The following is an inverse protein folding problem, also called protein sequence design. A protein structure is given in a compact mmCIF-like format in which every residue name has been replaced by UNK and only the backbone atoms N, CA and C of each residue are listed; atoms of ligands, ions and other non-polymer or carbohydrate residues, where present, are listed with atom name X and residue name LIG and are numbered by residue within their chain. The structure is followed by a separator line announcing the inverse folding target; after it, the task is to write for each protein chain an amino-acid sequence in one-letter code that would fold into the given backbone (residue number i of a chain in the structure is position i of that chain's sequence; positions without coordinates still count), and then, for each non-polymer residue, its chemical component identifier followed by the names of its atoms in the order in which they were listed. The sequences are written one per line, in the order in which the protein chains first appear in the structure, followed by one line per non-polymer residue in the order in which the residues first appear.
data_IF_181728344295
#
_entry.id   IF_181728344295
#
_cell.length_a   1.000
_cell.length_b   1.000
_cell.length_c   1.000
_cell.angle_alpha   90.00
_cell.angle_beta   90.00
_cell.angle_gamma   90.00
#
_symmetry.space_group_name_H-M   'P 1'
#
loop_
_entity.id
_entity.type
_entity.pdbx_description
1 polymer ?
#
# COMPACT_ATOMS: atom_id res chain seq x y z
N UNK A 1 -48.35 60.44 21.70
CA UNK A 1 -48.71 58.52 21.69
C UNK A 1 -48.49 57.66 20.45
N UNK A 2 -47.12 57.26 20.58
CA UNK A 2 -46.56 56.39 19.49
C UNK A 2 -45.11 55.36 20.53
N UNK A 3 -46.47 54.11 20.25
CA UNK A 3 -45.37 52.71 20.62
C UNK A 3 -44.49 52.54 20.25
N UNK A 4 -43.09 52.50 20.39
CA UNK A 4 -41.87 51.82 20.02
C UNK A 4 -41.91 50.34 20.70
N UNK A 5 -42.35 49.46 18.97
CA UNK A 5 -42.02 47.73 19.79
C UNK A 5 -40.58 47.78 19.14
N UNK A 6 -40.10 47.64 20.40
CA UNK A 6 -38.37 46.85 20.17
C UNK A 6 -38.59 45.47 19.84
N UNK A 7 -38.07 45.14 18.46
CA UNK A 7 -37.78 43.97 17.72
C UNK A 7 -36.75 43.20 18.43
N UNK A 8 -36.76 42.46 19.61
CA UNK A 8 -35.68 41.88 20.36
C UNK A 8 -35.55 40.69 18.49
N UNK A 9 -34.33 40.80 17.81
CA UNK A 9 -33.70 39.60 17.44
C UNK A 9 -33.22 38.36 18.12
N UNK A 10 -33.72 37.74 18.53
CA UNK A 10 -32.80 36.80 19.18
C UNK A 10 -31.88 35.95 18.15
N UNK A 11 -30.83 36.50 18.03
CA UNK A 11 -29.99 35.71 17.34
C UNK A 11 -30.05 34.01 17.81
N UNK A 12 -30.07 33.29 16.74
CA UNK A 12 -29.63 31.48 17.22
C UNK A 12 -28.44 31.87 17.77
N UNK A 13 -28.42 31.05 19.20
CA UNK A 13 -27.12 31.06 19.71
C UNK A 13 -26.50 29.99 18.91
N UNK A 14 -25.33 30.33 18.08
CA UNK A 14 -23.93 29.28 17.60
C UNK A 14 -23.56 28.80 18.68
N UNK A 15 -23.84 27.73 19.45
CA UNK A 15 -23.48 26.74 20.30
C UNK A 15 -24.33 25.50 20.57
N UNK A 16 -23.80 24.99 19.58
CA UNK A 16 -24.24 23.61 19.56
C UNK A 16 -23.27 22.48 18.87
N UNK A 17 -22.61 21.69 18.98
CA UNK A 17 -22.26 20.31 19.06
C UNK A 17 -21.21 20.38 17.62
N UNK A 18 -21.35 21.18 16.99
CA UNK A 18 -20.59 21.23 15.82
C UNK A 18 -18.94 21.68 16.23
N UNK A 19 -18.63 22.00 16.68
CA UNK A 19 -17.12 22.65 17.18
C UNK A 19 -16.36 21.92 17.60
N UNK A 20 -16.61 20.48 17.29
CA UNK A 20 -15.40 19.39 17.86
C UNK A 20 -15.02 18.84 16.19
N UNK A 21 -15.63 19.17 15.67
CA UNK A 21 -15.16 18.21 13.79
C UNK A 21 -13.74 18.75 13.85
N UNK A 22 -13.04 17.75 13.63
CA UNK A 22 -11.76 18.45 12.84
C UNK A 22 -11.93 17.70 11.15
N UNK A 23 -11.03 18.98 10.44
CA UNK A 23 -11.55 18.78 8.84
C UNK A 23 -11.14 17.34 8.27
N UNK A 24 -10.37 16.33 9.11
CA UNK A 24 -10.34 14.93 8.67
C UNK A 24 -11.88 14.07 8.97
N UNK A 25 -12.52 14.47 9.64
CA UNK A 25 -13.66 13.94 10.67
C UNK A 25 -14.39 14.28 9.43
N UNK A 26 -14.90 15.63 8.59
CA UNK A 26 -15.83 16.35 7.56
C UNK A 26 -15.33 15.34 6.14
N UNK A 27 -14.28 15.22 6.20
CA UNK A 27 -13.78 14.32 4.87
C UNK A 27 -14.50 12.87 4.98
N UNK A 28 -14.03 12.13 5.92
CA UNK A 28 -14.72 10.48 6.19
C UNK A 28 -15.67 10.92 5.94
N UNK A 29 -16.91 12.04 6.88
CA UNK A 29 -18.39 11.74 6.77
C UNK A 29 -18.69 11.89 5.27
N UNK A 30 -18.02 12.77 4.36
CA UNK A 30 -18.02 13.04 3.05
C UNK A 30 -17.69 11.88 2.09
N UNK A 31 -16.90 11.30 2.70
CA UNK A 31 -16.24 9.83 1.73
C UNK A 31 -17.36 9.07 1.94
N UNK A 32 -17.65 8.87 3.31
CA UNK A 32 -18.76 7.69 3.36
C UNK A 32 -19.94 7.50 3.10
N UNK A 33 -20.60 8.94 2.45
CA UNK A 33 -21.39 9.39 1.67
C UNK A 33 -21.45 8.52 -0.18
N UNK A 34 -20.08 8.28 -0.46
CA UNK A 34 -19.95 7.69 -2.05
C UNK A 34 -19.95 6.35 -1.60
N UNK A 35 -21.20 5.41 -1.58
CA UNK A 35 -21.07 4.25 -1.90
C UNK A 35 -20.41 3.45 -2.36
N UNK A 36 -19.92 3.93 -3.62
CA UNK A 36 -19.24 3.11 -4.81
C UNK A 36 -17.62 3.28 -4.05
N UNK A 37 -17.46 4.67 -3.85
CA UNK A 37 -15.78 4.78 -3.14
C UNK A 37 -15.72 3.66 -1.75
N UNK A 38 -16.31 3.47 -0.94
CA UNK A 38 -16.42 2.61 0.57
C UNK A 38 -16.44 1.34 -0.22
N UNK A 39 -17.15 1.18 -0.73
CA UNK A 39 -17.21 -0.51 -1.61
C UNK A 39 -16.03 -0.74 -2.08
N UNK A 40 -15.52 0.68 -2.87
CA UNK A 40 -13.84 0.25 -3.51
C UNK A 40 -12.47 0.32 -2.21
N UNK A 41 -12.41 1.08 -0.95
CA UNK A 41 -11.98 0.73 -0.05
C UNK A 41 -12.06 -0.11 0.86
N UNK A 42 -13.22 -0.78 0.74
CA UNK A 42 -13.45 -2.30 1.50
C UNK A 42 -12.91 -3.30 0.62
N UNK A 43 -12.64 -2.62 -0.75
CA UNK A 43 -12.00 -4.21 -1.80
C UNK A 43 -10.60 -4.29 -1.82
N UNK A 44 -10.01 -2.88 -1.59
CA UNK A 44 -8.71 -2.63 -1.35
C UNK A 44 -8.30 -3.52 0.25
N UNK A 45 -9.07 -2.71 1.24
CA UNK A 45 -8.82 -4.11 2.42
C UNK A 45 -8.89 -5.68 2.27
N UNK A 46 -9.67 -6.03 1.53
CA UNK A 46 -9.86 -7.37 0.91
C UNK A 46 -8.53 -7.90 0.23
N UNK A 47 -8.48 -7.09 -1.16
CA UNK A 47 -6.61 -7.77 -1.57
C UNK A 47 -5.65 -7.30 -0.12
N UNK A 48 -5.19 -6.74 0.83
CA UNK A 48 -4.95 -6.47 1.92
C UNK A 48 -4.64 -7.91 2.35
N UNK A 49 -5.73 -7.75 3.18
CA UNK A 49 -6.46 -9.12 3.99
C UNK A 49 -5.97 -10.54 3.38
N UNK A 50 -6.04 -10.43 1.44
CA UNK A 50 -6.34 -11.41 0.64
C UNK A 50 -4.63 -11.92 0.56
N UNK A 51 -3.85 -10.76 0.44
CA UNK A 51 -2.01 -10.77 0.07
C UNK A 51 -1.77 -11.50 1.28
N UNK A 52 -1.91 -10.85 2.77
CA UNK A 52 -1.59 -11.33 3.88
C UNK A 52 -1.86 -12.78 4.54
N UNK A 53 -2.67 -13.48 4.37
CA UNK A 53 -3.38 -14.46 4.65
C UNK A 53 -2.84 -15.38 3.39
N UNK A 54 -2.07 -14.96 1.95
CA UNK A 54 -1.70 -15.87 1.25
C UNK A 54 -0.95 -17.43 1.29
N UNK A 55 -0.26 -17.43 2.74
CA UNK A 55 0.68 -18.45 3.28
C UNK A 55 -0.06 -19.64 3.43
N UNK A 56 -1.53 -19.34 4.15
CA UNK A 56 -2.56 -19.50 4.92
C UNK A 56 -3.13 -20.50 3.58
N UNK A 57 -2.95 -19.93 2.62
CA UNK A 57 -4.06 -20.25 1.42
C UNK A 57 -3.06 -21.73 0.47
N UNK A 58 -2.12 -21.05 0.49
CA UNK A 58 -0.88 -21.86 -0.48
C UNK A 58 0.26 -21.72 0.06
N UNK A 59 0.30 -23.08 0.01
CA UNK A 59 1.75 -22.82 0.97
C UNK A 59 2.21 -24.79 0.78
N UNK A 60 3.84 -24.58 0.34
CA UNK A 60 4.20 -26.32 0.79
C UNK A 60 4.52 -26.79 1.98
N UNK A 61 4.44 -25.64 2.76
CA UNK A 61 4.83 -26.05 3.78
C UNK A 61 3.60 -26.44 5.16
N UNK A 62 3.71 -28.14 5.41
CA UNK A 62 2.38 -27.91 6.29
C UNK A 62 2.12 -27.75 7.57
N UNK A 63 0.90 -27.42 7.97
CA UNK A 63 0.53 -27.05 9.19
C UNK A 63 0.82 -27.70 10.66
N UNK A 64 0.73 -28.84 9.79
CA UNK A 64 1.54 -30.21 10.96
C UNK A 64 1.89 -31.06 10.02
N UNK A 65 2.84 -31.76 10.42
CA UNK A 65 3.89 -32.63 9.66
C UNK A 65 4.40 -33.56 11.11
N UNK A 66 3.74 -35.08 10.72
CA UNK A 66 4.10 -36.34 12.16
C UNK A 66 4.62 -37.36 11.15
N UNK A 67 6.08 -37.47 11.57
CA UNK A 67 7.15 -38.44 10.70
C UNK A 67 7.76 -39.20 12.24
N UNK A 68 7.21 -40.87 12.45
CA UNK A 68 7.54 -41.34 13.08
C UNK A 68 7.01 -41.05 14.79
N UNK A 69 6.16 -40.64 14.61
CA UNK A 69 5.39 -39.75 16.08
C UNK A 69 6.29 -38.55 16.54
N UNK A 70 7.60 -37.94 15.71
CA UNK A 70 7.43 -36.80 15.92
C UNK A 70 7.03 -35.89 15.17
N UNK A 71 6.02 -34.70 15.58
CA UNK A 71 5.49 -33.96 15.29
C UNK A 71 6.01 -32.66 15.46
N UNK A 72 6.73 -31.96 13.85
CA UNK A 72 6.81 -30.58 13.53
C UNK A 72 5.71 -29.77 13.20
N UNK A 73 6.31 -28.46 13.02
CA UNK A 73 5.29 -27.13 12.60
C UNK A 73 5.82 -26.44 11.22
N UNK A 74 6.62 -26.56 10.60
CA UNK A 74 7.01 -26.65 9.34
C UNK A 74 6.22 -25.16 9.20
N UNK A 75 5.03 -25.21 8.76
CA UNK A 75 4.65 -23.45 8.42
C UNK A 75 5.13 -22.48 8.65
N UNK A 76 4.52 -22.54 10.83
CA UNK A 76 5.12 -21.33 11.28
C UNK A 76 6.63 -21.04 11.58
N UNK A 77 7.62 -22.27 11.37
CA UNK A 77 8.92 -21.83 11.43
C UNK A 77 9.29 -21.64 9.80
N UNK A 78 9.07 -21.29 8.70
CA UNK A 78 8.97 -21.41 7.61
C UNK A 78 8.15 -20.01 7.18
N UNK A 79 7.62 -19.18 7.84
CA UNK A 79 6.64 -17.81 7.72
C UNK A 79 8.28 -17.12 6.95
N UNK A 80 9.33 -17.27 8.32
CA UNK A 80 10.25 -16.35 8.36
C UNK A 80 11.58 -16.70 7.29
N UNK A 81 11.33 -17.75 6.96
CA UNK A 81 12.83 -18.49 6.11
C UNK A 81 12.85 -17.53 5.34
N UNK A 82 14.56 -17.52 5.02
CA UNK A 82 14.36 -16.23 3.74
C UNK A 82 14.83 -16.82 2.10
N UNK A 83 15.11 -18.72 2.25
CA UNK A 83 15.40 -19.55 1.73
C UNK A 83 13.61 -19.79 0.59
N UNK A 84 12.50 -19.53 1.72
CA UNK A 84 10.82 -19.71 0.77
C UNK A 84 10.77 -17.97 0.57
N UNK A 85 11.26 -17.27 1.51
CA UNK A 85 10.28 -15.82 0.91
C UNK A 85 11.67 -14.90 0.97
N UNK A 86 12.52 -14.80 -0.08
CA UNK A 86 13.75 -13.95 -0.20
C UNK A 86 13.33 -12.43 -0.21
N UNK A 87 11.91 -12.09 -0.52
CA UNK A 87 11.96 -10.65 -0.77
C UNK A 87 11.76 -9.95 0.68
N UNK A 88 11.81 -8.83 1.57
CA UNK A 88 11.38 -8.39 2.19
C UNK A 88 9.92 -8.16 2.63
N UNK A 89 9.17 -7.69 1.57
CA UNK A 89 8.21 -7.41 1.16
C UNK A 89 7.02 -9.09 1.48
N UNK A 90 7.56 -9.90 1.39
CA UNK A 90 7.25 -10.74 2.32
C UNK A 90 7.12 -11.16 3.68
N UNK A 91 8.02 -10.97 4.22
CA UNK A 91 8.36 -10.97 5.60
C UNK A 91 7.53 -9.89 5.89
N UNK A 92 6.85 -8.82 5.60
CA UNK A 92 6.38 -7.34 6.09
C UNK A 92 4.61 -8.25 6.10
N UNK A 93 4.14 -8.97 5.16
CA UNK A 93 2.94 -9.52 4.76
C UNK A 93 2.61 -10.47 5.70
N UNK A 94 3.84 -11.54 5.97
CA UNK A 94 3.82 -12.70 6.90
C UNK A 94 4.03 -12.07 8.49
N UNK A 95 4.31 -11.04 8.94
CA UNK A 95 4.97 -10.51 9.93
C UNK A 95 3.27 -9.60 9.95
N UNK A 96 2.46 -9.03 9.19
CA UNK A 96 1.52 -8.49 9.10
C UNK A 96 0.41 -9.82 9.09
N UNK A 97 0.25 -10.97 9.15
CA UNK A 97 -0.51 -12.15 9.15
C UNK A 97 0.04 -12.48 10.79
N UNK A 98 0.62 -12.48 11.63
CA UNK A 98 1.01 -12.86 12.49
C UNK A 98 0.95 -11.99 13.33
N UNK A 99 1.20 -10.24 13.92
CA UNK A 99 1.41 -9.98 14.53
C UNK A 99 0.37 -8.94 14.28
N UNK A 100 -0.48 -8.57 13.55
CA UNK A 100 -1.71 -7.93 12.65
C UNK A 100 -3.21 -8.43 13.75
N UNK A 101 -3.21 -9.35 13.87
CA UNK A 101 -4.75 -9.51 14.99
C UNK A 101 -4.54 -9.24 16.20
N UNK A 102 -3.16 -9.80 16.93
CA UNK A 102 -2.95 -9.39 18.11
C UNK A 102 -2.53 -8.18 18.40
N UNK A 103 -1.84 -7.27 17.15
CA UNK A 103 -1.48 -5.72 17.63
C UNK A 103 -3.43 -5.23 17.58
N UNK A 104 -3.98 -5.26 16.61
CA UNK A 104 -5.15 -4.90 16.00
C UNK A 104 -6.20 -5.38 17.34
N UNK A 105 -6.42 -6.35 17.99
CA UNK A 105 -7.11 -6.48 18.85
C UNK A 105 -6.46 -6.07 20.44
N UNK A 106 -5.62 -5.58 20.62
CA UNK A 106 -4.84 -4.57 21.46
C UNK A 106 -5.31 -3.41 21.76
N UNK A 107 -5.18 -2.79 20.53
CA UNK A 107 -5.75 -1.20 19.75
C UNK A 107 -7.24 -0.99 20.17
N UNK A 108 -7.87 -2.46 19.65
CA UNK A 108 -9.46 -2.36 20.30
C UNK A 108 -9.84 -2.05 21.46
N UNK A 109 -9.13 -3.32 21.93
CA UNK A 109 -9.05 -2.80 23.84
C UNK A 109 -8.84 -1.81 24.51
N UNK A 110 -8.14 -1.18 23.94
CA UNK A 110 -7.40 -0.08 23.89
C UNK A 110 -8.49 1.05 24.01
N UNK A 111 -8.98 1.43 22.31
CA UNK A 111 -10.29 2.01 22.13
C UNK A 111 -11.32 1.96 23.05
N UNK A 112 -12.06 0.67 23.03
CA UNK A 112 -12.99 0.70 24.21
C UNK A 112 -12.94 0.93 25.49
N UNK A 113 -11.39 1.21 26.15
CA UNK A 113 -11.08 1.43 27.70
C UNK A 113 -11.27 2.66 27.70
N UNK A 114 -10.46 3.43 26.35
CA UNK A 114 -10.49 5.06 26.10
C UNK A 114 -12.30 5.34 26.10
N UNK A 115 -12.87 5.09 25.73
CA UNK A 115 -14.19 5.17 25.46
C UNK A 115 -15.55 5.14 26.75
N UNK A 116 -14.62 4.24 27.65
CA UNK A 116 -15.62 4.13 29.06
C UNK A 116 -14.77 5.04 29.94
N UNK A 117 -14.00 5.70 29.70
CA UNK A 117 -13.40 6.88 30.54
C UNK A 117 -14.18 8.32 30.43
N UNK A 118 -13.62 9.14 31.48
CA UNK A 118 -13.85 10.57 31.85
C UNK A 118 -13.03 11.75 30.82
N UNK A 119 -12.53 11.11 29.83
CA UNK A 119 -11.58 12.09 29.16
C UNK A 119 -12.38 12.81 28.08
N UNK A 120 -12.35 14.10 27.72
CA UNK A 120 -12.47 15.07 26.86
C UNK A 120 -12.43 13.79 25.45
N UNK A 121 -13.70 14.20 24.24
CA UNK A 121 -13.38 13.75 23.09
C UNK A 121 -11.61 14.28 22.16
N UNK A 122 -11.20 15.36 22.82
CA UNK A 122 -10.11 15.57 22.19
C UNK A 122 -8.61 15.22 22.47
N UNK A 123 -8.59 15.04 23.81
CA UNK A 123 -7.62 14.36 24.85
C UNK A 123 -7.50 12.57 24.09
N UNK A 124 -8.97 12.24 24.23
CA UNK A 124 -9.23 10.87 23.75
C UNK A 124 -8.64 10.12 22.19
N UNK A 125 -8.61 11.37 21.33
CA UNK A 125 -8.31 11.01 20.04
C UNK A 125 -6.71 11.32 20.10
N UNK A 126 -6.02 12.32 20.77
CA UNK A 126 -4.84 12.40 20.68
C UNK A 126 -4.34 11.18 21.00
N UNK A 127 -4.70 10.85 22.84
CA UNK A 127 -4.15 9.54 22.95
C UNK A 127 -4.27 7.88 21.99
N UNK A 128 -5.25 8.29 21.21
CA UNK A 128 -5.78 6.97 20.61
C UNK A 128 -4.93 7.31 19.59
N UNK A 129 -4.38 8.36 19.05
CA UNK A 129 -2.94 8.65 17.71
C UNK A 129 -1.90 8.05 18.17
N UNK A 130 -1.31 8.88 19.62
CA UNK A 130 -0.06 8.54 20.52
C UNK A 130 -0.37 6.55 20.19
N UNK A 131 -0.83 6.04 20.68
CA UNK A 131 -0.94 4.69 21.05
C UNK A 131 -1.02 3.84 20.12
N UNK A 132 -1.54 4.39 19.14
CA UNK A 132 -1.71 3.51 17.11
C UNK A 132 -0.39 3.75 16.85
N UNK A 133 0.27 5.22 16.68
CA UNK A 133 1.45 5.63 16.18
C UNK A 133 2.39 4.51 16.89
N UNK A 134 2.39 4.37 18.47
CA UNK A 134 3.39 3.22 19.22
C UNK A 134 3.26 1.60 18.50
N UNK A 135 2.52 1.34 18.47
CA UNK A 135 2.54 0.14 17.85
C UNK A 135 2.61 -0.04 16.22
N UNK A 136 2.80 0.76 15.41
CA UNK A 136 3.00 0.83 14.16
C UNK A 136 4.90 1.06 14.28
N UNK A 137 5.14 1.56 15.18
CA UNK A 137 6.72 2.08 15.62
C UNK A 137 6.73 0.43 15.94
N UNK A 138 6.21 -0.11 17.17
CA UNK A 138 6.49 -1.84 17.32
C UNK A 138 6.82 -2.54 16.04
N UNK A 139 5.70 -2.28 15.49
CA UNK A 139 5.67 -2.80 14.10
C UNK A 139 6.93 -3.01 13.25
N UNK A 140 7.17 -2.15 12.74
CA UNK A 140 8.14 -1.91 11.69
C UNK A 140 9.56 -1.54 12.69
N UNK A 141 9.63 -1.59 14.04
CA UNK A 141 11.36 -2.28 14.50
C UNK A 141 11.34 -3.69 14.36
N UNK A 142 9.91 -4.59 15.02
CA UNK A 142 9.85 -5.52 14.86
C UNK A 142 10.63 -6.08 13.27
N UNK A 143 10.02 -5.47 12.18
CA UNK A 143 10.07 -5.83 10.91
C UNK A 143 11.47 -5.43 10.43
N UNK A 144 12.36 -4.82 10.56
CA UNK A 144 13.26 -4.29 10.50
C UNK A 144 14.84 -4.90 11.54
N UNK A 145 14.25 -5.49 12.63
CA UNK A 145 14.91 -6.94 13.32
C UNK A 145 14.95 -8.30 12.26
N UNK A 146 13.84 -8.26 11.89
CA UNK A 146 13.50 -9.68 11.02
C UNK A 146 14.33 -9.37 9.95
N UNK A 147 14.36 -8.07 9.11
CA UNK A 147 15.54 -8.08 7.86
C UNK A 147 17.06 -8.18 8.31
N UNK A 148 17.28 -7.64 9.19
CA UNK A 148 18.53 -7.41 9.73
C UNK A 148 18.99 -8.66 10.27
N UNK A 149 18.23 -9.67 11.26
CA UNK A 149 18.38 -11.15 11.79
C UNK A 149 18.15 -12.12 10.47
N UNK A 150 18.46 -12.24 9.76
CA UNK A 150 17.46 -13.33 8.81
C UNK A 150 17.88 -14.35 8.93
N UNK A 151 16.53 -15.21 9.12
CA UNK A 151 16.33 -16.72 9.50
C UNK A 151 16.69 -17.51 8.41
N UNK A 152 18.10 -18.15 8.39
CA UNK A 152 17.95 -19.43 7.34
C UNK A 152 17.71 -21.00 7.77
N UNK A 153 17.08 -21.12 7.71
CA UNK A 153 16.47 -22.82 8.13
C UNK A 153 16.31 -23.63 6.85
N UNK A 154 17.13 -24.81 6.80
CA UNK A 154 17.12 -25.84 5.56
C UNK A 154 16.14 -25.60 4.53
N UNK A 155 15.29 -25.59 4.01
CA UNK A 155 14.20 -25.70 3.12
C UNK A 155 14.09 -26.89 2.42
N UNK A 156 13.21 -27.34 2.94
CA UNK A 156 12.55 -29.21 2.74
C UNK A 156 10.98 -28.77 1.63
N UNK A 157 11.41 -29.73 0.65
CA UNK A 157 10.42 -29.31 -0.09
C UNK A 157 8.75 -30.31 0.25
N UNK A 158 8.38 -30.57 1.36
CA UNK A 158 7.51 -31.61 1.92
C UNK A 158 6.46 -32.29 0.85
N UNK A 159 5.79 -31.80 0.36
CA UNK A 159 5.12 -32.11 -1.09
C UNK A 159 5.94 -33.88 -1.39
N UNK A 160 7.35 -32.91 -2.20
CA UNK A 160 8.23 -34.22 -2.37
C UNK A 160 8.66 -35.13 -1.85
N UNK A 161 8.70 -34.66 -0.23
CA UNK A 161 9.56 -35.65 0.78
C UNK A 161 7.99 -36.82 1.08
N UNK A 162 7.22 -36.32 1.09
CA UNK A 162 5.87 -37.33 1.66
C UNK A 162 6.09 -38.34 0.44
N UNK A 163 6.35 -38.06 -1.06
CA UNK A 163 5.58 -38.95 -2.23
C UNK A 163 7.59 -39.79 -2.33
N UNK A 164 8.73 -39.78 -1.47
CA UNK A 164 9.58 -40.23 -1.25
C UNK A 164 9.61 -41.43 -0.42
N UNK A 165 9.21 -40.62 0.71
CA UNK A 165 9.13 -41.33 1.95
C UNK A 165 7.81 -42.57 1.52
N UNK A 166 6.91 -42.14 0.94
CA UNK A 166 6.04 -43.01 -0.04
C UNK A 166 6.61 -44.20 -0.70
N UNK A 167 6.96 -43.82 -1.38
CA UNK A 167 8.37 -44.67 -2.53
C UNK A 167 8.75 -45.40 -2.12
N UNK A 168 9.76 -45.54 -0.77
CA UNK A 168 10.36 -46.25 -0.10
C UNK A 168 9.42 -47.16 1.06
N UNK A 169 8.29 -47.53 0.65
CA UNK A 169 7.43 -48.28 1.73
C UNK A 169 7.43 -47.40 3.17
N UNK A 170 7.74 -46.24 3.78
CA UNK A 170 7.23 -45.70 4.55
C UNK A 170 6.02 -45.00 4.37
N UNK A 171 5.80 -44.55 5.85
CA UNK A 171 4.64 -43.98 5.90
C UNK A 171 4.45 -42.09 6.77
N UNK A 172 3.84 -41.58 6.27
CA UNK A 172 4.02 -40.20 7.10
C UNK A 172 2.71 -40.69 7.77
N UNK A 173 2.77 -40.16 9.16
CA UNK A 173 1.15 -40.43 10.28
C UNK A 173 0.20 -39.37 9.95
N UNK A 174 0.64 -38.50 9.60
CA UNK A 174 -0.05 -37.06 9.53
C UNK A 174 0.61 -36.12 9.06
N UNK A 175 0.21 -35.54 7.47
CA UNK A 175 -0.09 -33.88 6.79
C UNK A 175 -0.82 -33.93 6.91
N UNK A 176 -1.13 -32.30 7.46
CA UNK A 176 -1.93 -31.23 7.31
C UNK A 176 -1.48 -30.19 6.52
N UNK A 177 -1.76 -30.10 4.97
CA UNK A 177 -0.90 -28.95 3.79
C UNK A 177 -2.55 -27.61 4.03
N UNK A 178 -1.93 -26.65 3.48
CA UNK A 178 -2.71 -25.68 3.29
C UNK A 178 -3.90 -25.73 1.91
N UNK A 179 -5.37 -25.17 1.82
CA UNK A 179 -5.99 -26.04 0.80
C UNK A 179 -5.19 -25.81 -0.71
N UNK A 180 -4.40 -24.96 -0.80
CA UNK A 180 -3.09 -25.14 -2.15
C UNK A 180 -2.05 -25.59 -1.39
N UNK A 181 -1.76 -26.69 -1.59
CA UNK A 181 -0.11 -27.75 -1.42
C UNK A 181 1.10 -26.93 -2.18
N UNK A 182 0.63 -26.16 -2.83
CA UNK A 182 1.69 -25.40 -3.53
C UNK A 182 2.61 -24.04 -3.07
N UNK A 183 4.11 -24.31 -3.34
CA UNK A 183 3.98 -23.05 -2.88
C UNK A 183 4.00 -21.87 -4.55
N UNK A 184 4.56 -20.12 -4.50
CA UNK A 184 4.58 -19.74 -5.76
C UNK A 184 5.78 -19.81 -6.45
N UNK A 185 6.77 -20.59 -6.15
CA UNK A 185 8.20 -20.86 -6.62
C UNK A 185 8.09 -22.25 -7.13
N UNK A 186 7.03 -22.95 -6.74
CA UNK A 186 6.77 -24.33 -6.83
C UNK A 186 7.09 -24.95 -8.58
N UNK A 187 7.83 -25.40 -8.87
CA UNK A 187 8.26 -25.99 -10.31
C UNK A 187 8.14 -27.16 -10.26
N UNK A 188 7.47 -27.63 -10.78
CA UNK A 188 7.17 -29.21 -11.36
C UNK A 188 6.43 -29.79 -12.33
N UNK A 189 4.88 -28.84 -12.48
CA UNK A 189 3.87 -29.19 -13.24
C UNK A 189 4.50 -29.25 -14.24
N UNK A 190 3.51 -29.39 -15.31
CA UNK A 190 3.15 -29.71 -16.80
C UNK A 190 3.07 -28.00 -17.14
N UNK A 191 3.91 -27.96 -17.44
CA UNK A 191 4.07 -26.59 -18.06
C UNK A 191 2.89 -26.12 -19.51
N UNK A 192 2.78 -24.70 -18.93
CA UNK A 192 1.18 -24.24 -19.95
C UNK A 192 0.26 -24.89 -19.83
N UNK A 193 0.01 -25.93 -18.65
CA UNK A 193 -1.19 -26.38 -18.90
C UNK A 193 -2.41 -25.83 -18.20
N UNK A 194 -3.58 -25.86 -19.28
CA UNK A 194 -4.88 -25.47 -19.19
C UNK A 194 -5.03 -25.89 -17.23
N UNK A 195 -6.33 -24.51 -17.67
CA UNK A 195 -7.02 -24.94 -15.72
C UNK A 195 -7.76 -26.20 -15.29
N UNK A 196 -7.36 -26.53 -14.62
CA UNK A 196 -8.12 -27.80 -14.02
C UNK A 196 -8.45 -27.74 -12.63
N UNK A 197 -9.18 -29.14 -12.07
CA UNK A 197 -9.61 -29.06 -10.54
C UNK A 197 -8.07 -28.90 -9.82
N UNK A 198 -6.92 -29.30 -10.45
CA UNK A 198 -5.99 -29.43 -9.48
C UNK A 198 -5.01 -28.19 -9.63
N UNK A 199 -5.41 -27.27 -10.71
CA UNK A 199 -4.37 -25.95 -11.49
C UNK A 199 -5.27 -24.87 -11.36
N UNK A 200 -6.41 -24.67 -10.61
CA UNK A 200 -7.82 -23.95 -11.40
C UNK A 200 -7.53 -22.80 -12.33
N UNK A 201 -6.38 -22.23 -12.29
CA UNK A 201 -6.06 -21.02 -13.30
C UNK A 201 -4.80 -21.99 -14.49
N UNK A 202 -4.50 -22.92 -14.35
CA UNK A 202 -3.57 -23.53 -14.79
C UNK A 202 -2.05 -23.61 -14.50
N UNK A 203 -0.79 -23.51 -15.44
CA UNK A 203 0.21 -23.58 -15.03
C UNK A 203 0.83 -22.35 -16.17
N UNK A 204 1.65 -22.14 -15.70
CA UNK A 204 2.85 -21.20 -16.48
C UNK A 204 3.82 -21.86 -17.07
N UNK A 205 4.67 -21.20 -17.76
CA UNK A 205 6.02 -21.40 -18.24
C UNK A 205 7.02 -22.26 -17.92
N UNK A 206 6.79 -21.77 -16.91
CA UNK A 206 7.97 -22.66 -15.67
C UNK A 206 7.36 -23.36 -14.88
N UNK A 207 6.29 -24.03 -15.24
CA UNK A 207 5.41 -24.77 -14.76
C UNK A 207 5.09 -24.57 -12.92
N UNK A 208 4.62 -23.63 -12.76
CA UNK A 208 4.31 -22.78 -11.33
C UNK A 208 2.87 -22.70 -11.47
N UNK A 209 2.18 -22.75 -10.75
CA UNK A 209 0.73 -22.81 -10.41
C UNK A 209 0.38 -20.95 -10.23
N UNK A 210 -0.26 -20.91 -11.45
CA UNK A 210 -1.00 -19.35 -11.59
C UNK A 210 -1.65 -18.77 -10.77
N UNK A 211 -2.62 -19.51 -9.88
CA UNK A 211 -3.59 -18.72 -8.64
C UNK A 211 -2.58 -18.68 -7.47
N UNK A 212 -2.01 -19.31 -7.66
CA UNK A 212 -1.19 -19.10 -6.10
C UNK A 212 0.11 -17.53 -6.78
N UNK A 213 0.62 -17.99 -7.78
CA UNK A 213 1.37 -16.54 -8.11
C UNK A 213 0.43 -15.52 -8.53
N UNK A 214 -0.59 -15.19 -8.56
CA UNK A 214 -1.56 -13.82 -8.31
C UNK A 214 -1.94 -13.40 -6.96
N UNK A 215 -1.87 -14.64 -6.20
CA UNK A 215 -2.15 -14.18 -4.89
C UNK A 215 -1.02 -13.79 -4.42
N UNK A 216 -0.12 -14.45 -4.43
CA UNK A 216 1.57 -13.65 -3.63
C UNK A 216 1.81 -12.60 -5.06
N UNK A 217 1.61 -12.23 -5.89
CA UNK A 217 1.37 -11.02 -7.01
C UNK A 217 0.63 -9.52 -6.21
N UNK A 218 -0.23 -10.03 -5.57
CA UNK A 218 -0.78 -9.12 -4.41
C UNK A 218 -0.30 -8.04 -3.93
N UNK A 219 0.79 -8.63 -3.03
CA UNK A 219 1.59 -8.29 -2.14
C UNK A 219 2.69 -7.18 -3.01
N UNK A 220 3.47 -8.14 -3.84
CA UNK A 220 4.32 -6.89 -4.64
C UNK A 220 3.60 -5.74 -5.60
N UNK A 221 2.61 -5.81 -6.03
CA UNK A 221 1.79 -5.05 -6.89
C UNK A 221 1.58 -3.81 -5.76
N UNK A 222 0.36 -4.09 -4.64
CA UNK A 222 0.16 -3.00 -3.29
C UNK A 222 1.51 -2.39 -2.98
N UNK A 223 2.80 -2.94 -2.66
CA UNK A 223 3.79 -2.81 -2.08
C UNK A 223 4.41 -1.68 -3.01
N UNK A 224 4.48 -1.99 -4.05
CA UNK A 224 5.40 -1.02 -4.91
C UNK A 224 4.67 0.22 -5.49
N UNK A 225 2.92 -0.02 -5.29
CA UNK A 225 2.35 1.37 -5.47
C UNK A 225 2.40 2.05 -4.22
N UNK A 226 2.15 1.69 -3.01
CA UNK A 226 2.36 2.40 -1.77
C UNK A 226 3.75 3.04 -1.57
N UNK A 227 4.88 2.15 -1.74
CA UNK A 227 6.66 2.49 -1.12
C UNK A 227 6.53 3.96 -2.64
N UNK A 228 6.31 3.29 -3.68
CA UNK A 228 6.88 4.71 -4.99
C UNK A 228 6.07 5.71 -4.69
N UNK A 229 5.12 5.66 -4.78
CA UNK A 229 4.09 6.86 -4.44
C UNK A 229 4.65 7.47 -2.93
N UNK A 230 4.82 6.62 -1.78
CA UNK A 230 5.14 7.35 -0.44
C UNK A 230 6.82 8.48 -1.20
N UNK A 231 7.58 7.59 -1.33
CA UNK A 231 9.24 8.46 -2.40
C UNK A 231 8.47 9.43 -3.17
N UNK A 232 7.64 9.43 -4.30
CA UNK A 232 7.71 10.80 -5.10
C UNK A 232 6.87 11.57 -4.84
N UNK A 233 5.85 11.54 -3.83
CA UNK A 233 5.03 12.81 -2.81
C UNK A 233 5.53 13.09 -1.71
N UNK A 234 6.53 12.63 -0.99
CA UNK A 234 7.95 13.30 -0.06
C UNK A 234 8.83 13.64 -0.86
N UNK A 235 9.06 13.50 -2.20
CA UNK A 235 9.87 14.74 -2.80
C UNK A 235 9.18 15.68 -3.48
N UNK A 236 8.36 15.57 -4.04
CA UNK A 236 7.49 16.50 -4.44
C UNK A 236 7.23 17.35 -3.47
N UNK A 237 6.41 17.07 -2.26
CA UNK A 237 5.56 18.16 -0.71
C UNK A 237 7.26 18.89 -0.83
N UNK A 238 7.90 18.34 -0.31
CA UNK A 238 9.25 18.95 0.26
C UNK A 238 10.32 19.80 -1.13
N UNK A 239 10.02 19.58 -2.20
CA UNK A 239 10.57 20.66 -3.13
C UNK A 239 9.58 21.59 -3.80
N UNK A 240 8.58 21.01 -3.69
CA UNK A 240 6.99 22.02 -3.90
C UNK A 240 6.87 22.92 -3.24
N UNK A 241 6.73 22.64 -1.75
CA UNK A 241 6.77 23.83 -0.68
C UNK A 241 7.65 24.54 -0.60
N UNK A 242 9.10 24.33 -0.99
CA UNK A 242 10.05 25.26 -0.92
C UNK A 242 10.34 25.89 -1.95
N UNK A 243 9.59 25.13 -3.00
CA UNK A 243 9.53 26.22 -4.38
C UNK A 243 8.48 27.68 -4.37
N UNK A 244 6.85 26.69 -3.90
CA UNK A 244 6.23 27.60 -3.56
C UNK A 244 6.11 28.73 -2.16
N UNK A 245 6.67 28.33 -1.09
CA UNK A 245 7.10 29.37 0.30
C UNK A 245 8.43 29.98 -0.14
N UNK A 246 9.27 30.06 -0.65
CA UNK A 246 10.40 30.74 -0.72
C UNK A 246 10.76 31.95 -1.48
N UNK A 247 10.11 31.37 -2.81
CA UNK A 247 9.84 31.87 -4.25
C UNK A 247 11.43 32.12 -4.99
N UNK A 248 11.30 33.55 -5.50
CA UNK A 248 12.88 33.88 -6.15
C UNK A 248 13.44 32.85 -6.73
N UNK A 249 14.57 32.95 -6.72
CA UNK A 249 16.07 32.12 -6.88
C UNK A 249 15.84 30.56 -6.55
N UNK A 250 15.09 30.25 -5.53
CA UNK A 250 14.86 29.06 -5.14
C UNK A 250 13.29 28.32 -6.24
N UNK A 251 12.66 28.90 -6.04
CA UNK A 251 11.30 28.62 -6.97
C UNK A 251 12.05 28.41 -8.58
N UNK A 252 12.52 29.15 -9.08
CA UNK A 252 13.25 29.57 -10.66
C UNK A 252 14.07 28.41 -10.71
N UNK A 253 15.07 27.93 -9.35
CA UNK A 253 15.86 26.19 -9.30
C UNK A 253 14.95 25.49 -9.21
N UNK A 254 14.10 25.49 -8.88
CA UNK A 254 13.50 23.80 -8.74
C UNK A 254 12.62 23.57 -10.32
N UNK A 255 11.76 25.14 -10.94
CA UNK A 255 11.28 25.04 -11.63
C UNK A 255 12.04 24.66 -13.59
N UNK A 256 13.32 24.61 -13.24
CA UNK A 256 14.20 24.38 -14.11
C UNK A 256 14.62 22.76 -13.98
N UNK A 257 14.49 22.62 -12.65
CA UNK A 257 15.02 20.85 -12.19
C UNK A 257 13.31 20.02 -12.61
N UNK A 258 12.58 20.86 -12.44
CA UNK A 258 11.00 20.51 -13.06
C UNK A 258 11.08 20.10 -14.71
N UNK A 259 11.19 21.11 -15.36
CA UNK A 259 11.33 21.09 -16.83
C UNK A 259 12.43 19.89 -16.97
N UNK A 260 13.70 19.66 -16.80
CA UNK A 260 14.74 18.55 -17.02
C UNK A 260 14.03 17.64 -16.95
N UNK A 261 13.24 16.75 -15.84
CA UNK A 261 12.83 15.98 -15.45
C UNK A 261 11.60 15.57 -16.26
N UNK A 262 10.59 16.62 -16.36
CA UNK A 262 9.63 16.31 -17.62
C UNK A 262 10.19 16.50 -19.35
N UNK A 263 11.40 16.84 -19.60
CA UNK A 263 11.07 16.35 -21.10
C UNK A 263 11.77 14.83 -21.08
N UNK A 264 11.88 14.16 -20.03
CA UNK A 264 12.60 13.01 -20.34
C UNK A 264 11.22 11.47 -20.04
N UNK A 265 10.94 10.89 -21.06
CA UNK A 265 10.53 9.98 -20.83
C UNK A 265 10.52 8.92 -20.15
N UNK A 266 9.60 8.91 -19.09
CA UNK A 266 9.82 8.26 -17.09
C UNK A 266 10.06 6.79 -18.00
N UNK A 267 9.33 5.97 -18.68
CA UNK A 267 9.70 4.67 -19.13
C UNK A 267 10.72 4.85 -19.64
N UNK A 268 11.35 4.87 -20.61
CA UNK A 268 12.83 5.10 -21.08
C UNK A 268 14.09 5.39 -20.20
N UNK A 269 13.48 6.61 -19.54
CA UNK A 269 14.53 6.21 -18.07
C UNK A 269 14.80 5.33 -17.50
N UNK A 270 13.37 4.66 -16.72
CA UNK A 270 13.65 3.56 -16.15
C UNK A 270 13.98 2.10 -16.83
N UNK A 271 13.54 2.12 -18.08
CA UNK A 271 14.68 0.81 -18.99
C UNK A 271 15.67 0.91 -18.96
N UNK A 272 16.07 2.24 -19.50
CA UNK A 272 17.69 2.31 -19.75
C UNK A 272 18.51 1.91 -18.34
N UNK A 273 18.07 2.97 -16.93
CA UNK A 273 18.54 3.02 -15.56
C UNK A 273 18.27 0.83 -15.69
N UNK A 274 16.83 0.41 -15.45
CA UNK A 274 17.39 -0.96 -15.23
C UNK A 274 18.33 -1.66 -15.96
N UNK A 275 18.72 -1.41 -17.24
CA UNK A 275 19.76 -2.39 -17.75
C UNK A 275 21.24 -1.88 -17.78
N UNK A 276 21.31 -1.26 -16.65
CA UNK A 276 22.77 -1.14 -15.53
C UNK A 276 22.64 -2.30 -14.57
N UNK A 277 21.64 -2.63 -14.32
CA UNK A 277 21.64 -3.81 -13.11
C UNK A 277 21.81 -4.87 -13.44
N UNK A 278 22.60 -5.40 -12.94
CA UNK A 278 22.88 -7.32 -13.08
C UNK A 278 21.82 -7.70 -12.77
N UNK A 279 20.88 -7.74 -11.49
CA UNK A 279 19.51 -8.17 -11.42
C UNK A 279 18.66 -7.19 -10.86
N UNK A 280 17.35 -6.71 -11.74
CA UNK A 280 16.89 -5.78 -11.42
C UNK A 280 15.92 -6.09 -10.17
N UNK A 281 15.98 -5.81 -8.79
CA UNK A 281 14.96 -5.91 -7.61
C UNK A 281 13.87 -4.96 -7.62
N UNK A 282 12.67 -5.59 -7.27
CA UNK A 282 11.14 -5.08 -6.86
C UNK A 282 12.10 -3.34 -6.19
N UNK A 283 12.81 -3.51 -5.42
CA UNK A 283 13.57 -2.07 -4.63
C UNK A 283 13.81 -1.16 -5.62
N UNK A 284 14.60 -1.39 -6.61
CA UNK A 284 15.43 -0.56 -7.73
C UNK A 284 14.27 -0.16 -8.50
N UNK A 285 12.59 -0.36 -8.61
CA UNK A 285 12.07 -0.26 -9.48
C UNK A 285 11.01 0.50 -8.56
N UNK A 286 10.64 0.51 -7.51
CA UNK A 286 10.10 1.28 -6.61
C UNK A 286 10.52 2.76 -6.29
N UNK A 287 11.58 2.36 -6.27
CA UNK A 287 12.71 3.69 -5.70
C UNK A 287 12.95 4.48 -7.12
N UNK A 288 13.44 4.08 -8.28
CA UNK A 288 13.55 4.67 -9.78
C UNK A 288 12.08 5.32 -10.29
N UNK A 289 10.77 5.08 -9.56
CA UNK A 289 9.60 5.16 -10.23
C UNK A 289 9.55 6.29 -9.10
N UNK A 290 9.90 6.25 -8.07
CA UNK A 290 9.57 7.35 -7.00
C UNK A 290 10.45 8.45 -7.08
N UNK A 291 11.86 8.59 -7.83
CA UNK A 291 12.93 9.24 -8.04
C UNK A 291 12.31 9.95 -9.37
N UNK A 292 11.84 9.14 -10.22
CA UNK A 292 11.46 9.74 -11.56
C UNK A 292 9.95 10.69 -11.90
N UNK A 293 8.95 10.36 -10.61
CA UNK A 293 7.47 10.77 -10.76
C UNK A 293 6.89 11.59 -9.65
N UNK A 294 8.17 12.79 -8.91
CA UNK A 294 8.05 13.58 -8.07
C UNK A 294 7.77 14.95 -8.81
N UNK A 295 7.65 14.88 -10.09
CA UNK A 295 7.36 16.32 -10.14
C UNK A 295 6.13 16.68 -10.82
N UNK A 296 5.54 16.23 -10.63
CA UNK A 296 3.41 16.55 -10.67
C UNK A 296 3.14 16.52 -9.55
N UNK A 297 3.59 16.30 -8.52
CA UNK A 297 3.43 16.39 -6.96
C UNK A 297 4.35 17.80 -6.56
N UNK A 298 5.20 17.92 -6.74
CA UNK A 298 5.79 19.19 -6.36
C UNK A 298 4.96 20.27 -7.49
N UNK A 299 4.97 20.44 -8.56
CA UNK A 299 4.15 21.76 -9.11
C UNK A 299 2.75 21.54 -8.64
N UNK A 300 1.93 20.86 -7.88
CA UNK A 300 0.89 20.94 -7.58
C UNK A 300 1.02 21.40 -6.03
N UNK A 301 2.02 20.97 -5.53
CA UNK A 301 2.41 21.51 -3.93
C UNK A 301 2.57 22.57 -4.07
N UNK A 302 3.48 23.07 -4.51
CA UNK A 302 3.84 24.45 -5.42
C UNK A 302 2.42 25.45 -5.46
N UNK A 303 1.56 25.43 -6.45
CA UNK A 303 0.76 25.94 -6.85
C UNK A 303 -0.30 26.18 -5.57
N UNK A 304 -0.44 25.08 -4.31
CA UNK A 304 -1.77 25.42 -2.99
C UNK A 304 -0.29 26.22 -2.00
N UNK A 305 0.91 26.27 -2.18
CA UNK A 305 1.74 27.00 -1.35
C UNK A 305 1.50 28.32 -1.82
N UNK A 306 1.39 28.99 -2.83
CA UNK A 306 1.46 29.79 -3.70
C UNK A 306 0.34 30.84 -3.62
N UNK A 307 -1.04 29.77 -3.26
CA UNK A 307 -2.05 30.13 -2.95
C UNK A 307 -2.06 30.51 -1.57
N UNK A 308 -1.80 29.34 -0.83
CA UNK A 308 -2.31 29.78 0.52
C UNK A 308 -1.22 30.78 1.63
N UNK A 309 -0.18 31.12 0.93
CA UNK A 309 0.91 32.25 1.67
C UNK A 309 0.29 33.37 1.89
N UNK A 310 -0.22 33.56 0.83
CA UNK A 310 -0.97 34.86 0.71
C UNK A 310 -2.56 35.39 1.24
N UNK A 311 -2.65 34.38 2.15
CA UNK A 311 -4.17 34.10 3.34
C UNK A 311 -4.05 35.02 4.43
N UNK A 312 -5.05 35.34 4.76
CA UNK A 312 -5.28 36.15 5.84
C UNK A 312 -4.48 35.10 7.40
N UNK A 313 -4.96 34.28 7.32
CA UNK A 313 -4.23 33.44 8.34
C UNK A 313 -2.76 33.31 8.94
N UNK A 314 -2.01 32.89 7.11
CA UNK A 314 -0.91 33.29 6.88
C UNK A 314 0.13 34.47 7.94
N UNK A 315 -0.81 35.79 6.89
CA UNK A 315 -0.16 36.97 7.10
C UNK A 315 -0.33 37.38 8.98
N UNK A 316 -1.91 36.81 9.57
CA UNK A 316 -1.76 37.28 10.88
C UNK A 316 -0.97 36.52 11.67
N UNK A 317 -0.30 35.11 11.50
CA UNK A 317 1.32 34.00 11.96
C UNK A 317 1.95 35.00 11.80
N UNK A 318 2.23 36.17 10.31
CA UNK A 318 3.73 36.43 10.64
C UNK A 318 3.82 37.68 11.67
N UNK A 319 2.40 38.24 11.59
CA UNK A 319 2.29 39.45 12.07
C UNK A 319 2.82 39.07 13.90
N UNK A 320 2.10 37.94 14.32
CA UNK A 320 2.71 37.46 15.21
C UNK A 320 3.49 36.86 15.62
N UNK A 321 4.66 37.11 14.87
CA UNK A 321 6.30 36.46 14.74
C UNK A 321 6.47 35.47 14.97
N UNK A 322 5.59 34.42 14.19
CA UNK A 322 5.86 32.67 14.38
C UNK A 322 6.72 32.53 13.39
N UNK A 323 7.50 31.48 13.76
CA UNK A 323 8.84 31.00 13.05
C UNK A 323 8.47 30.11 12.02
N UNK A 324 9.07 30.40 10.74
CA UNK A 324 8.77 30.22 9.07
C UNK A 324 8.55 28.96 9.33
N UNK A 325 9.36 28.04 9.67
CA UNK A 325 9.30 26.88 10.22
C UNK A 325 7.65 26.13 10.76
N UNK A 326 6.87 26.93 11.56
CA UNK A 326 5.75 26.49 12.24
C UNK A 326 5.10 26.93 11.20
N UNK A 327 5.21 28.50 10.27
CA UNK A 327 3.68 28.77 9.36
C UNK A 327 4.11 27.36 8.44
N UNK A 328 5.18 27.35 7.59
CA UNK A 328 5.09 26.18 6.69
C UNK A 328 4.58 24.81 7.15
N UNK A 329 5.02 23.90 8.34
CA UNK A 329 4.34 23.11 8.80
C UNK A 329 3.24 22.74 9.50
N UNK A 330 2.75 24.27 10.22
CA UNK A 330 1.69 23.97 11.35
C UNK A 330 0.31 24.80 10.06
N UNK A 331 0.75 25.78 9.80
CA UNK A 331 -0.73 26.51 8.86
C UNK A 331 -0.67 26.17 7.71
N UNK A 332 0.76 26.18 6.63
CA UNK A 332 -0.07 25.30 5.17
C UNK A 332 -0.01 24.60 4.82
N UNK A 333 0.81 23.69 5.08
CA UNK A 333 1.43 22.39 4.77
C UNK A 333 0.05 21.18 4.81
N UNK A 334 -0.91 21.35 5.87
CA UNK A 334 -2.09 20.49 6.52
C UNK A 334 -3.10 21.20 5.29
N UNK A 335 -3.53 22.60 4.65
CA UNK A 335 -4.22 22.77 4.55
C UNK A 335 -3.69 22.59 2.59
N UNK A 336 -2.84 22.32 2.41
CA UNK A 336 -1.78 21.99 1.16
C UNK A 336 -2.23 20.51 0.83
N UNK A 337 -2.35 19.79 1.75
CA UNK A 337 -2.31 18.56 1.82
C UNK A 337 -3.60 17.46 0.91
N UNK A 338 -4.59 18.30 1.00
CA UNK A 338 -5.94 17.61 -0.02
C UNK A 338 -5.49 17.39 -0.94
N UNK A 339 -5.28 18.08 -1.84
CA UNK A 339 -5.09 17.80 -3.57
C UNK A 339 -4.01 16.86 -3.58
N UNK A 340 -2.66 16.88 -3.03
CA UNK A 340 -1.93 16.49 -3.10
C UNK A 340 -2.17 14.81 -2.79
N UNK A 341 -3.37 14.50 -1.66
CA UNK A 341 -3.58 13.29 -0.79
C UNK A 341 -4.36 12.28 -2.18
N UNK A 342 -5.22 13.30 -2.88
CA UNK A 342 -6.39 13.02 -4.48
C UNK A 342 -5.00 11.77 -5.27
N UNK A 343 -3.95 13.54 -5.65
CA UNK A 343 -2.60 12.53 -6.42
C UNK A 343 -2.38 11.67 -6.41
N UNK A 344 -1.83 11.51 -4.97
CA UNK A 344 -0.94 10.17 -4.15
C UNK A 344 -2.48 8.74 -4.52
N UNK A 345 -3.44 8.99 -3.83
CA UNK A 345 -4.41 8.02 -4.56
C UNK A 345 -4.40 7.30 -6.15
N UNK A 346 -4.82 8.15 -6.61
CA UNK A 346 -4.48 8.08 -8.49
C UNK A 346 -3.33 7.49 -8.66
N UNK A 347 -1.89 8.07 -7.85
CA UNK A 347 -0.84 7.70 -8.35
C UNK A 347 -0.24 6.05 -7.57
N UNK A 348 -0.85 5.72 -6.82
CA UNK A 348 -0.76 3.90 -6.45
C UNK A 348 -1.28 3.36 -7.63
N UNK A 349 -2.31 3.63 -7.73
CA UNK A 349 -3.01 2.75 -9.54
C UNK A 349 -1.82 2.85 -10.48
N UNK A 350 -1.36 4.27 -10.96
CA UNK A 350 -0.70 4.63 -11.87
C UNK A 350 0.91 3.80 -11.62
N UNK A 351 1.62 3.85 -10.32
CA UNK A 351 2.55 2.86 -10.61
C UNK A 351 2.31 1.60 -10.12
N UNK A 352 1.19 0.79 -9.88
CA UNK A 352 0.87 -0.26 -10.40
C UNK A 352 0.96 -1.04 -12.02
N UNK A 353 0.22 0.16 -12.92
CA UNK A 353 0.08 -0.24 -14.34
C UNK A 353 1.87 -0.02 -14.80
N UNK A 354 2.62 0.76 -13.92
CA UNK A 354 3.60 1.16 -14.56
C UNK A 354 4.74 0.10 -14.19
N UNK A 355 5.05 -0.49 -12.62
CA UNK A 355 5.64 -2.10 -12.67
C UNK A 355 5.05 -2.83 -13.60
N UNK A 356 3.37 -3.29 -13.30
CA UNK A 356 3.20 -4.32 -15.03
C UNK A 356 3.47 -4.25 -15.98
N UNK A 357 3.85 -3.18 -16.49
CA UNK A 357 4.14 -2.46 -17.57
C UNK A 357 5.85 -2.96 -17.93
N UNK A 358 6.70 -2.61 -17.07
CA UNK A 358 8.11 -3.02 -16.66
C UNK A 358 8.04 -4.64 -16.52
N UNK A 359 7.78 -5.30 -16.02
CA UNK A 359 7.66 -6.53 -15.59
C UNK A 359 7.18 -7.38 -16.80
N UNK A 360 6.16 -7.14 -17.70
CA UNK A 360 5.17 -7.56 -19.22
C UNK A 360 6.70 -7.22 -20.24
N UNK A 361 7.81 -6.43 -20.48
CA UNK A 361 8.70 -5.91 -21.02
C UNK A 361 9.95 -7.00 -20.38
N UNK A 362 10.01 -7.53 -19.15
CA UNK A 362 10.99 -8.75 -18.72
C UNK A 362 11.42 -7.99 -17.95
N UNK A 363 11.17 -6.87 -17.39
CA UNK A 363 12.21 -6.15 -16.46
C UNK A 363 11.99 -5.85 -15.00
N UNK A 364 10.93 -7.04 -14.82
CA UNK A 364 10.50 -6.68 -13.11
C UNK A 364 11.82 -7.78 -12.61
N UNK A 365 11.52 -7.75 -11.54
CA UNK A 365 12.21 -9.51 -10.83
C UNK A 365 11.93 -10.44 -10.99
N UNK A 366 12.82 -11.37 -11.33
CA UNK A 366 12.21 -12.33 -11.40
C UNK A 366 11.78 -13.19 -10.39
N UNK A 367 12.47 -13.01 -8.97
CA UNK A 367 12.39 -14.04 -7.83
C UNK A 367 10.65 -13.73 -7.37
N UNK A 368 10.35 -12.38 -7.84
CA UNK A 368 9.26 -11.85 -7.29
C UNK A 368 8.39 -12.47 -8.30
N UNK A 369 6.58 -12.86 -7.51
CA UNK A 369 5.74 -12.97 -8.43
C UNK A 369 4.79 -11.74 -9.09
N UNK A 370 4.97 -11.42 -9.90
CA UNK A 370 4.37 -10.37 -10.87
C UNK A 370 3.11 -10.42 -11.69
N UNK A 371 2.44 -9.95 -11.34
CA UNK A 371 1.22 -9.73 -12.74
C UNK A 371 1.39 -9.72 -13.89
N UNK A 372 2.40 -8.78 -14.37
CA UNK A 372 2.87 -8.37 -15.03
C UNK A 372 4.13 -9.08 -15.69
N UNK A 373 4.53 -10.28 -15.24
CA UNK A 373 5.25 -11.28 -15.86
C UNK A 373 4.34 -12.73 -16.20
N UNK A 374 3.42 -12.83 -15.46
CA UNK A 374 2.56 -14.11 -15.78
C UNK A 374 1.46 -13.13 -16.93
N UNK A 375 1.28 -12.13 -17.54
CA UNK A 375 1.17 -11.69 -18.51
C UNK A 375 1.63 -11.29 -19.81
N UNK A 376 3.09 -11.37 -19.23
CA UNK A 376 4.05 -11.48 -20.25
C UNK A 376 4.08 -12.87 -21.18
N UNK A 377 4.23 -14.01 -20.10
CA UNK A 377 4.30 -15.33 -20.43
C UNK A 377 3.08 -16.23 -20.99
N UNK A 378 1.71 -15.20 -20.90
CA UNK A 378 0.47 -15.50 -21.97
C UNK A 378 0.69 -15.17 -23.42
N UNK A 379 1.54 -13.78 -23.08
CA UNK A 379 1.19 -13.10 -24.48
C UNK A 379 2.32 -14.38 -25.23
N UNK A 380 3.44 -14.83 -24.99
CA UNK A 380 4.56 -15.26 -25.54
C UNK A 380 4.13 -16.74 -26.08
N UNK A 381 3.28 -17.11 -25.01
CA UNK A 381 3.19 -18.45 -25.24
C UNK A 381 1.73 -18.72 -25.78
N UNK A 382 0.72 -18.13 -26.08
CA UNK A 382 -0.47 -17.70 -26.73
C UNK A 382 -1.85 -18.57 -25.67
N UNK A 383 -1.87 -18.42 -24.51
CA UNK A 383 -2.25 -19.03 -23.57
C UNK A 383 -2.88 -17.95 -23.04
N UNK A 384 -4.46 -18.05 -23.72
CA UNK A 384 -5.72 -17.35 -22.80
C UNK A 384 -5.73 -17.43 -21.20
N UNK A 385 -5.60 -18.05 -20.53
CA UNK A 385 -5.36 -18.08 -18.89
C UNK A 385 -4.54 -17.34 -18.18
N UNK A 386 -3.64 -17.13 -18.90
CA UNK A 386 -2.26 -16.40 -18.69
C UNK A 386 -2.38 -15.40 -18.68
N UNK A 387 -3.27 -14.82 -19.79
CA UNK A 387 -3.59 -13.38 -20.22
C UNK A 387 -4.35 -12.85 -19.16
N UNK A 388 -5.90 -13.28 -19.20
CA UNK A 388 -7.00 -13.18 -18.63
C UNK A 388 -6.85 -12.97 -17.13
N UNK A 389 -6.49 -14.26 -16.43
CA UNK A 389 -6.12 -13.53 -15.40
C UNK A 389 -5.54 -13.05 -14.42
N UNK A 390 -4.42 -12.33 -15.03
CA UNK A 390 -3.00 -11.12 -14.61
C UNK A 390 -4.23 -9.84 -15.02
N UNK A 391 -4.07 -10.25 -16.10
CA UNK A 391 -4.87 -9.02 -16.73
C UNK A 391 -6.38 -8.88 -15.84
N UNK A 392 -7.00 -9.19 -15.34
CA UNK A 392 -8.33 -9.14 -14.68
C UNK A 392 -7.80 -8.91 -13.37
N UNK A 393 -6.70 -8.96 -12.76
CA UNK A 393 -5.96 -8.72 -11.34
C UNK A 393 -6.07 -7.54 -11.10
N UNK A 394 -5.22 -7.15 -12.81
CA UNK A 394 -4.48 -5.51 -12.51
C UNK A 394 -6.16 -4.57 -12.81
N UNK A 395 -6.42 -4.64 -13.51
CA UNK A 395 -7.77 -4.39 -14.41
C UNK A 395 -8.67 -3.96 -12.80
N UNK A 396 -8.74 -5.11 -11.93
CA UNK A 396 -9.71 -4.77 -10.96
C UNK A 396 -8.71 -3.62 -9.69
N UNK A 397 -7.77 -3.98 -9.05
CA UNK A 397 -7.30 -3.53 -8.53
C UNK A 397 -6.97 -2.03 -9.01
N UNK A 398 -6.72 -1.68 -10.11
CA UNK A 398 -6.71 -0.10 -11.01
C UNK A 398 -7.72 0.20 -10.80
N UNK A 399 -8.63 -0.23 -10.78
CA UNK A 399 -10.09 0.50 -10.72
C UNK A 399 -10.93 0.42 -9.62
N UNK A 400 -10.17 -0.23 -8.49
CA UNK A 400 -10.77 0.27 -7.18
C UNK A 400 -10.14 1.12 -6.79
N UNK A 401 -8.46 0.82 -6.82
CA UNK A 401 -7.68 2.67 -6.34
C UNK A 401 -8.02 3.53 -7.08
N UNK A 402 -8.45 3.84 -8.13
CA UNK A 402 -9.04 4.85 -8.87
C UNK A 402 -10.22 5.57 -8.03
N UNK A 403 -11.02 4.72 -8.37
CA UNK A 403 -12.89 4.98 -7.45
C UNK A 403 -12.22 5.50 -5.78
N UNK A 404 -11.34 4.78 -5.10
CA UNK A 404 -11.27 5.55 -3.77
C UNK A 404 -10.56 6.90 -4.65
N UNK A 405 -9.64 6.78 -5.08
CA UNK A 405 -9.36 8.68 -5.49
C UNK A 405 -10.16 9.18 -5.74
N UNK A 406 -11.26 8.62 -7.01
CA UNK A 406 -12.27 9.75 -6.73
C UNK A 406 -13.37 10.16 -5.66
N UNK A 407 -13.38 9.23 -5.23
CA UNK A 407 -14.44 9.58 -4.04
C UNK A 407 -13.32 10.09 -2.76
N UNK A 408 -12.19 9.97 -2.48
CA UNK A 408 -11.59 11.00 -1.67
C UNK A 408 -11.62 12.51 -2.53
N UNK A 409 -11.54 12.64 -4.08
CA UNK A 409 -11.31 13.88 -4.44
C UNK A 409 -12.70 14.59 -4.01
N UNK A 410 -14.19 14.06 -4.47
CA UNK A 410 -15.42 14.18 -4.15
C UNK A 410 -15.44 15.07 -2.79
N UNK A 411 -14.94 14.26 -1.42
CA UNK A 411 -14.56 14.18 0.09
C UNK A 411 -14.04 15.68 -0.12
N UNK A 412 -13.23 16.04 -0.31
CA UNK A 412 -12.08 17.33 -0.58
C UNK A 412 -12.78 18.24 -1.43
N UNK A 413 -13.88 18.07 -1.79
CA UNK A 413 -14.08 19.23 -2.50
C UNK A 413 -15.15 20.42 -1.83
N UNK A 414 -14.61 21.32 -1.61
CA UNK A 414 -15.64 22.03 -0.73
C UNK A 414 -16.89 23.03 -1.57
N UNK A 415 -17.13 22.56 -2.69
CA UNK A 415 -18.24 23.13 -4.02
C UNK A 415 -19.51 21.87 -3.39
N UNK A 416 -19.26 20.94 -3.05
CA UNK A 416 -20.04 19.93 -2.78
C UNK A 416 -20.56 19.49 -1.18
N UNK A 417 -20.23 20.51 -0.82
CA UNK A 417 -20.25 20.50 0.85
C UNK A 417 -21.73 21.18 0.87
N UNK A 418 -22.88 21.33 -0.03
CA UNK A 418 -23.92 22.12 0.40
C UNK A 418 -25.35 21.18 0.66
#
# INVERSE_FOLDING_TARGET
MADHVQETTTQPGFGGADDDLTYGDIVWTQFKRNRIALGSLFAIFGLIILGAIAPLLASNQPFVWDLDGVRTYPWFTGLFNRLVYENPVDIFFNLLLVAGPPLGGLWLLRVRRLQGGSLSKRARRRQMRREGGWLIVVFLLIYAAMIALPQQSAYTPYPKLMDRIEARGGSVVSAVFPPLDFGFRDTGFRPLASPSTEHLLGVDNSGRDVLVRLLYGIRVSLTIGVVAVGIYVTIGIILGASAGFFGGRVDLGIQRLIEIFMCMPVLFVIITLIAFLDQASIFHIMVLIGLLRWTGVARLTRGEFLRLRNEDFVTAAEALGYRRRTIIFKQILPNALGPVLVAAAFGVAAAILLESTLSFLGLGDVSAPSWGQTLKEGYSSGKWHLILSPGFAIFFTVSVLNLVGEGLRDALDPKLRQ
#
